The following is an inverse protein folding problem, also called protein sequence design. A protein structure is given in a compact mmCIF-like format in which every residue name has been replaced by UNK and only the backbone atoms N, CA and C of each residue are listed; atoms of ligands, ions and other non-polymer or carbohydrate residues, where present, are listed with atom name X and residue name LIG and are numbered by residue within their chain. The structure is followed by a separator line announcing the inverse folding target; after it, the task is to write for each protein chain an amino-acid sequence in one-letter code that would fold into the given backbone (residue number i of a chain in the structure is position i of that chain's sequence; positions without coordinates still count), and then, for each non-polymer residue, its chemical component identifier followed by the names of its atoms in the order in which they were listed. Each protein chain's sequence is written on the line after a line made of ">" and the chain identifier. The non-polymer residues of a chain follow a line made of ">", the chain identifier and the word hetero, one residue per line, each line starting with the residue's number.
data_IF_379448048098
#
_entry.id   IF_379448048098
#
_cell.length_a   1.000
_cell.length_b   1.000
_cell.length_c   1.000
_cell.angle_alpha   90.00
_cell.angle_beta   90.00
_cell.angle_gamma   90.00
#
_symmetry.space_group_name_H-M   'P 1'
#
loop_
_entity.id
_entity.type
_entity.pdbx_description
1 polymer ?
#
# COMPACT_ATOMS: atom_id res chain seq x y z
N UNK A 1 -55.12 -23.52 63.97
CA UNK A 1 -55.00 -22.98 62.85
C UNK A 1 -54.15 -22.91 62.33
N UNK A 2 -53.80 -23.36 60.97
CA UNK A 2 -52.58 -23.83 60.28
C UNK A 2 -51.47 -23.08 59.70
N UNK A 3 -50.32 -22.55 60.29
CA UNK A 3 -49.30 -21.85 59.65
C UNK A 3 -48.58 -22.90 58.34
N UNK A 4 -49.01 -22.37 57.29
CA UNK A 4 -48.22 -22.75 56.11
C UNK A 4 -47.13 -21.90 56.09
N UNK A 5 -45.54 -22.49 56.05
CA UNK A 5 -44.71 -22.17 56.09
C UNK A 5 -44.19 -22.23 54.02
N UNK A 6 -43.55 -20.86 52.99
CA UNK A 6 -43.58 -20.71 51.67
C UNK A 6 -42.19 -21.31 51.67
N UNK A 7 -41.86 -22.27 51.29
CA UNK A 7 -40.22 -22.45 50.45
C UNK A 7 -40.01 -21.18 49.41
N UNK A 8 -39.74 -20.33 49.86
CA UNK A 8 -38.73 -20.01 48.38
C UNK A 8 -37.68 -20.68 47.74
N UNK A 9 -37.55 -21.28 46.47
CA UNK A 9 -36.02 -21.95 46.03
C UNK A 9 -35.50 -20.88 45.05
N UNK A 10 -34.74 -20.60 45.00
CA UNK A 10 -33.77 -19.57 44.39
C UNK A 10 -33.07 -20.89 43.39
N UNK A 11 -33.19 -21.01 42.18
CA UNK A 11 -32.91 -21.54 40.88
C UNK A 11 -31.46 -20.54 40.55
N UNK A 12 -30.55 -20.94 40.84
CA UNK A 12 -29.14 -19.94 40.61
C UNK A 12 -28.66 -20.76 39.01
N UNK A 13 -29.41 -19.62 37.88
CA UNK A 13 -28.19 -20.23 36.52
C UNK A 13 -26.85 -20.18 36.39
N UNK A 14 -26.24 -20.80 36.76
CA UNK A 14 -25.27 -21.17 35.79
C UNK A 14 -25.09 -21.38 34.63
N UNK A 15 -24.62 -19.83 34.03
CA UNK A 15 -24.68 -19.74 32.20
C UNK A 15 -22.77 -20.13 32.17
N UNK A 16 -22.77 -21.35 31.82
CA UNK A 16 -21.69 -22.12 31.16
C UNK A 16 -21.24 -21.13 30.11
N UNK A 17 -20.00 -20.34 29.87
CA UNK A 17 -19.89 -19.80 28.81
C UNK A 17 -18.50 -20.64 28.48
N UNK A 18 -19.09 -21.23 27.41
CA UNK A 18 -18.24 -22.46 26.57
C UNK A 18 -17.34 -21.73 25.77
N UNK A 19 -16.27 -21.37 26.03
CA UNK A 19 -15.30 -20.75 25.27
C UNK A 19 -14.80 -21.86 24.67
N UNK A 20 -15.65 -21.77 23.43
CA UNK A 20 -15.14 -22.63 22.13
C UNK A 20 -13.73 -22.51 21.11
N UNK A 21 -12.86 -22.89 21.99
CA UNK A 21 -11.83 -22.60 21.38
C UNK A 21 -11.76 -23.60 19.81
N UNK A 22 -11.96 -22.96 19.10
CA UNK A 22 -11.72 -23.93 17.52
C UNK A 22 -10.28 -24.07 17.69
N UNK A 23 -10.72 -25.42 17.70
CA UNK A 23 -9.38 -26.12 17.00
C UNK A 23 -9.31 -26.13 15.85
N UNK A 24 -8.50 -25.53 14.94
CA UNK A 24 -8.25 -25.86 14.16
C UNK A 24 -6.92 -26.74 13.16
N UNK A 25 -8.06 -27.42 12.45
CA UNK A 25 -7.00 -28.42 12.02
C UNK A 25 -6.12 -28.49 10.97
N UNK A 26 -4.71 -28.93 11.14
CA UNK A 26 -3.39 -28.45 10.02
C UNK A 26 -4.30 -28.21 8.93
N UNK A 27 -5.43 -28.60 8.27
CA UNK A 27 -5.51 -28.18 6.95
C UNK A 27 -6.50 -27.48 6.75
N UNK A 28 -6.66 -26.32 7.95
CA UNK A 28 -7.31 -25.27 8.23
C UNK A 28 -6.75 -24.01 8.21
N UNK A 29 -5.39 -24.08 8.43
CA UNK A 29 -4.24 -23.06 9.14
C UNK A 29 -4.16 -22.11 7.74
N UNK A 30 -4.34 -21.01 7.89
CA UNK A 30 -3.46 -19.77 6.74
C UNK A 30 -3.24 -18.98 7.12
N UNK A 31 -2.37 -18.07 6.86
CA UNK A 31 -1.26 -16.79 6.94
C UNK A 31 -2.38 -16.11 7.45
N UNK A 32 -2.91 -15.39 7.09
CA UNK A 32 -3.90 -14.53 8.11
C UNK A 32 -4.45 -15.01 8.91
N UNK A 33 -5.14 -16.59 8.84
CA UNK A 33 -5.42 -16.57 9.96
C UNK A 33 -4.45 -17.18 11.51
N UNK A 34 -3.44 -17.38 10.85
CA UNK A 34 -2.31 -17.58 12.20
C UNK A 34 -1.39 -16.36 12.36
N UNK A 35 -1.54 -14.97 11.11
CA UNK A 35 -0.83 -13.97 11.57
C UNK A 35 -1.33 -12.65 11.42
N UNK A 36 -2.86 -12.93 11.09
CA UNK A 36 -3.82 -11.45 11.78
C UNK A 36 -3.73 -10.68 12.33
N UNK A 37 -3.48 -11.05 13.65
CA UNK A 37 -3.41 -10.04 14.92
C UNK A 37 -2.49 -9.18 15.06
N UNK A 38 -1.26 -9.60 14.22
CA UNK A 38 0.09 -9.16 14.11
C UNK A 38 0.06 -7.63 12.86
N UNK A 39 -0.29 -8.29 11.70
CA UNK A 39 0.12 -7.68 10.40
C UNK A 39 -0.94 -8.15 9.36
N UNK A 40 -1.35 -7.69 8.49
CA UNK A 40 -1.71 -7.86 7.56
C UNK A 40 -1.02 -9.14 6.25
N UNK A 41 -1.17 -9.70 5.50
CA UNK A 41 -0.66 -10.64 4.33
C UNK A 41 -1.00 -10.10 3.11
N UNK A 42 -0.70 -9.70 2.47
CA UNK A 42 -0.10 -9.48 1.42
C UNK A 42 -0.07 -10.07 0.10
N UNK A 43 -0.32 -9.78 -0.82
CA UNK A 43 -0.32 -10.62 -2.15
C UNK A 43 -0.05 -9.55 -3.23
N UNK A 44 0.60 -9.34 -4.59
CA UNK A 44 0.30 -8.40 -5.53
C UNK A 44 -0.30 -9.60 -6.55
N UNK A 45 -1.21 -8.82 -6.91
CA UNK A 45 -2.11 -9.28 -8.36
C UNK A 45 -1.96 -9.02 -9.69
N UNK A 46 -1.81 -9.58 -10.31
CA UNK A 46 -1.90 -9.18 -12.17
C UNK A 46 -3.65 -9.22 -12.36
N UNK A 47 -3.82 -8.72 -13.58
CA UNK A 47 -5.28 -9.12 -14.26
C UNK A 47 -5.58 -10.53 -14.19
N UNK A 48 -4.77 -11.50 -14.34
CA UNK A 48 -5.51 -12.93 -14.56
C UNK A 48 -5.95 -13.75 -13.12
N UNK A 49 -5.75 -12.74 -12.27
CA UNK A 49 -5.45 -13.53 -10.64
C UNK A 49 -6.97 -13.15 -10.70
N UNK A 50 -6.65 -11.32 -10.79
CA UNK A 50 -8.07 -10.52 -10.18
C UNK A 50 -9.44 -10.55 -10.89
N UNK A 51 -9.13 -11.13 -12.31
CA UNK A 51 -10.93 -11.15 -13.05
C UNK A 51 -11.04 -12.79 -12.64
N UNK A 52 -10.49 -13.69 -11.89
CA UNK A 52 -10.63 -14.99 -11.58
C UNK A 52 -10.66 -15.91 -12.64
N UNK A 53 -9.68 -15.52 -13.71
CA UNK A 53 -9.25 -16.61 -14.85
C UNK A 53 -8.20 -17.84 -14.31
N UNK A 54 -7.42 -16.88 -13.29
CA UNK A 54 -6.20 -17.92 -12.94
C UNK A 54 -6.96 -18.58 -11.04
N UNK A 55 -8.16 -19.25 -11.26
CA UNK A 55 -8.89 -20.18 -10.38
C UNK A 55 -8.14 -20.73 -9.25
N UNK A 56 -6.73 -21.36 -9.48
CA UNK A 56 -5.68 -21.62 -8.59
C UNK A 56 -5.13 -20.88 -7.88
N UNK A 57 -4.59 -19.67 -8.44
CA UNK A 57 -3.79 -18.44 -7.44
C UNK A 57 -4.93 -18.23 -6.96
N UNK A 58 -6.75 -17.70 -7.20
CA UNK A 58 -7.38 -17.35 -6.51
C UNK A 58 -8.09 -18.01 -5.11
N UNK A 59 -7.74 -19.67 -5.49
CA UNK A 59 -8.08 -20.19 -4.06
C UNK A 59 -6.57 -19.96 -2.71
N UNK A 60 -5.67 -20.06 -3.32
CA UNK A 60 -4.51 -20.00 -2.48
C UNK A 60 -4.97 -17.76 -1.86
N UNK A 61 -4.81 -17.30 -2.80
CA UNK A 61 -5.10 -15.51 -2.36
C UNK A 61 -6.26 -15.70 -1.42
N UNK A 62 -7.71 -15.82 -1.93
CA UNK A 62 -8.63 -16.43 -0.94
C UNK A 62 -8.61 -17.00 0.51
N UNK A 63 -7.29 -18.00 0.52
CA UNK A 63 -6.81 -18.49 2.06
C UNK A 63 -6.21 -17.77 2.61
N UNK A 64 -5.05 -17.40 1.84
CA UNK A 64 -3.98 -16.89 2.59
C UNK A 64 -4.15 -15.49 2.99
N UNK A 65 -4.51 -14.66 2.27
CA UNK A 65 -4.37 -13.43 2.09
C UNK A 65 -5.56 -12.41 2.84
N UNK A 66 -5.10 -11.29 3.56
CA UNK A 66 -5.95 -10.16 3.73
C UNK A 66 -5.80 -8.75 3.56
N UNK A 67 -4.71 -8.50 2.52
CA UNK A 67 -4.57 -7.92 1.73
C UNK A 67 -3.76 -7.79 0.29
N UNK A 68 -4.15 -7.19 -0.69
CA UNK A 68 -4.35 -6.94 -2.44
C UNK A 68 -3.42 -5.63 -2.23
N UNK A 69 -2.28 -6.20 -3.19
CA UNK A 69 -1.55 -4.80 -4.06
C UNK A 69 -1.60 -5.39 -5.56
N UNK A 70 -2.17 -3.90 -6.68
CA UNK A 70 -2.05 -4.00 -7.88
C UNK A 70 -0.68 -4.23 -8.48
N UNK A 71 -0.59 -5.12 -9.43
CA UNK A 71 1.13 -5.48 -9.94
C UNK A 71 1.13 -4.68 -11.17
N UNK A 72 0.22 -4.04 -12.01
CA UNK A 72 0.79 -3.26 -13.11
C UNK A 72 -0.93 -2.45 -13.62
N UNK A 73 -2.17 -3.01 -13.21
CA UNK A 73 -3.25 -2.14 -13.54
C UNK A 73 -3.15 -0.91 -13.13
N UNK A 74 -2.93 -0.59 -12.00
CA UNK A 74 -2.94 1.19 -11.70
C UNK A 74 -1.72 2.15 -12.21
N UNK A 75 -0.46 1.41 -12.61
CA UNK A 75 0.41 2.11 -13.21
C UNK A 75 0.17 2.76 -14.19
N UNK A 76 0.69 4.35 -14.10
CA UNK A 76 0.16 5.29 -15.11
C UNK A 76 0.07 4.87 -16.50
N UNK A 77 1.08 3.93 -16.84
CA UNK A 77 1.13 3.79 -18.70
C UNK A 77 -0.39 2.83 -18.79
N UNK A 78 -0.74 2.14 -17.93
CA UNK A 78 -1.58 1.35 -18.33
C UNK A 78 -3.28 2.34 -17.92
N UNK A 79 -3.70 2.89 -16.25
CA UNK A 79 -4.23 3.59 -15.97
C UNK A 79 -4.71 5.27 -16.58
N UNK A 80 -3.51 5.44 -17.00
CA UNK A 80 -3.59 6.97 -17.85
C UNK A 80 -2.49 7.09 -19.23
N UNK A 81 -3.12 6.73 -20.24
CA UNK A 81 -2.07 5.79 -21.29
C UNK A 81 -2.11 7.15 -22.24
N UNK A 82 -3.01 8.11 -22.50
CA UNK A 82 -2.85 9.54 -22.77
C UNK A 82 -3.09 10.73 -22.41
N UNK A 83 -2.83 11.65 -22.24
CA UNK A 83 -3.32 12.93 -21.71
C UNK A 83 -4.61 13.38 -21.20
N UNK A 84 -5.79 12.66 -22.42
CA UNK A 84 -7.25 13.23 -22.22
C UNK A 84 -7.75 11.77 -21.38
N UNK A 85 -7.37 10.48 -21.07
CA UNK A 85 -7.65 9.42 -21.49
C UNK A 85 -7.58 8.64 -20.29
N UNK A 86 -8.43 7.99 -19.70
CA UNK A 86 -7.82 7.25 -18.19
C UNK A 86 -8.47 5.99 -18.92
N UNK A 87 -8.31 4.82 -18.77
CA UNK A 87 -8.71 3.10 -18.49
C UNK A 87 -9.07 2.99 -17.18
N UNK A 88 -9.81 2.55 -17.02
CA UNK A 88 -10.09 2.08 -15.13
C UNK A 88 -10.65 0.82 -15.26
N UNK A 89 -10.54 0.01 -16.55
CA UNK A 89 -11.07 -1.13 -16.69
C UNK A 89 -10.94 -2.60 -15.81
N UNK A 90 -9.04 -2.20 -16.08
CA UNK A 90 -8.50 -2.98 -15.17
C UNK A 90 -8.29 -2.64 -13.16
N UNK A 91 -8.35 -1.93 -13.55
CA UNK A 91 -8.18 -1.49 -11.75
C UNK A 91 -9.35 -1.41 -11.50
N UNK A 92 -10.66 -1.13 -11.63
CA UNK A 92 -11.72 -1.52 -11.18
C UNK A 92 -12.14 -2.88 -10.95
N UNK A 93 -11.55 -3.57 -11.99
CA UNK A 93 -11.80 -5.05 -11.45
C UNK A 93 -11.12 -5.71 -10.27
N UNK A 94 -9.81 -5.07 -10.31
CA UNK A 94 -9.16 -5.37 -9.09
C UNK A 94 -9.44 -5.07 -7.65
N UNK A 95 -9.87 -3.77 -7.96
CA UNK A 95 -10.57 -2.92 -6.35
C UNK A 95 -11.51 -3.82 -5.98
N UNK A 96 -12.66 -3.75 -7.21
CA UNK A 96 -14.18 -4.96 -6.71
C UNK A 96 -13.47 -6.12 -6.22
N UNK A 97 -12.32 -7.04 -6.96
CA UNK A 97 -11.81 -8.32 -6.61
C UNK A 97 -11.71 -8.32 -4.35
N UNK A 98 -10.65 -7.32 -4.54
CA UNK A 98 -10.47 -7.21 -3.26
C UNK A 98 -11.54 -6.83 -2.46
N UNK A 99 -12.92 -5.66 -2.53
CA UNK A 99 -13.85 -5.74 -2.02
C UNK A 99 -14.98 -6.70 -1.84
N UNK A 100 -14.79 -7.85 -3.13
CA UNK A 100 -15.43 -8.69 -2.59
C UNK A 100 -14.79 -10.02 -1.68
N UNK A 101 -13.87 -9.15 -1.58
CA UNK A 101 -13.45 -10.89 -0.48
C UNK A 101 -12.44 -9.76 0.66
N UNK A 102 -13.18 -8.84 1.45
CA UNK A 102 -13.23 -8.02 2.60
C UNK A 102 -11.46 -8.11 2.71
N UNK A 103 -10.58 -7.73 1.45
CA UNK A 103 -8.90 -7.05 1.63
C UNK A 103 -8.88 -5.72 1.69
N UNK A 104 -7.35 -5.60 2.37
CA UNK A 104 -7.42 -4.46 2.78
C UNK A 104 -6.57 -4.25 1.28
N UNK A 105 -6.87 -3.12 0.28
CA UNK A 105 -6.56 -2.97 -1.35
C UNK A 105 -5.66 -1.68 -1.00
N UNK A 106 -4.52 -1.84 -1.96
CA UNK A 106 -3.09 -1.19 -1.94
C UNK A 106 -3.08 -1.14 -3.38
N UNK A 107 -3.17 0.73 -3.47
CA UNK A 107 -2.91 0.96 -5.01
C UNK A 107 -1.93 1.43 -5.20
N UNK A 108 -0.93 0.31 -5.89
CA UNK A 108 0.54 0.79 -6.65
C UNK A 108 0.33 1.13 -8.33
N UNK A 109 1.36 2.19 -8.67
CA UNK A 109 1.40 3.13 -7.59
C UNK A 109 1.04 4.60 -8.55
N UNK A 110 1.39 6.02 -7.77
CA UNK A 110 0.68 6.98 -8.29
C UNK A 110 1.91 7.70 -9.04
N UNK A 111 3.33 7.77 -8.61
CA UNK A 111 4.31 8.29 -9.03
C UNK A 111 5.36 7.45 -9.39
N UNK A 112 5.83 7.14 -10.20
CA UNK A 112 6.99 5.83 -10.79
C UNK A 112 7.56 6.43 -11.81
N UNK A 113 9.04 6.02 -12.32
CA UNK A 113 9.98 6.69 -13.85
C UNK A 113 9.43 5.85 -14.31
N UNK A 114 9.30 4.35 -13.96
CA UNK A 114 9.11 3.23 -14.92
C UNK A 114 7.49 3.15 -15.53
N UNK A 115 7.20 2.40 -15.80
CA UNK A 115 5.57 2.23 -16.89
C UNK A 115 5.03 3.09 -17.06
N UNK A 116 5.70 4.56 -16.67
CA UNK A 116 5.29 5.80 -17.31
C UNK A 116 4.72 6.05 -18.63
N UNK A 117 3.91 6.47 -18.23
CA UNK A 117 2.71 6.91 -20.19
C UNK A 117 3.88 8.08 -20.86
N UNK A 118 3.89 8.17 -22.00
CA UNK A 118 4.90 8.73 -23.11
C UNK A 118 4.19 10.05 -22.55
N UNK A 119 3.72 10.46 -22.83
CA UNK A 119 3.10 11.91 -23.32
C UNK A 119 3.71 13.00 -21.50
N UNK A 120 4.05 12.06 -20.36
CA UNK A 120 3.46 12.40 -19.13
C UNK A 120 4.61 13.56 -18.44
N UNK A 121 5.85 13.47 -18.84
CA UNK A 121 6.75 14.39 -18.92
C UNK A 121 7.33 14.90 -19.93
N UNK A 122 6.75 15.69 -21.16
CA UNK A 122 7.09 15.43 -22.48
C UNK A 122 6.37 16.51 -22.90
N UNK A 123 6.85 17.17 -23.82
CA UNK A 123 5.91 18.29 -24.85
C UNK A 123 5.69 17.24 -26.07
N UNK A 124 5.17 18.04 -26.89
CA UNK A 124 4.44 17.11 -28.83
C UNK A 124 5.89 16.99 -29.18
N UNK A 125 7.01 18.15 -28.61
CA UNK A 125 8.14 17.86 -29.73
C UNK A 125 9.17 16.89 -28.95
N UNK A 126 8.76 16.15 -28.06
CA UNK A 126 9.66 15.06 -26.70
C UNK A 126 10.75 15.96 -26.30
N UNK A 127 10.25 17.21 -26.05
CA UNK A 127 10.89 18.05 -24.55
C UNK A 127 10.33 17.90 -23.60
N UNK A 128 11.19 18.49 -22.05
CA UNK A 128 10.46 18.34 -21.00
C UNK A 128 9.87 19.71 -21.12
N UNK A 129 8.53 19.16 -20.70
CA UNK A 129 7.57 19.92 -20.28
C UNK A 129 8.03 21.33 -19.06
N UNK A 130 7.55 22.25 -18.92
CA UNK A 130 7.52 23.05 -17.99
C UNK A 130 7.38 22.70 -16.35
N UNK A 131 8.03 23.11 -15.66
CA UNK A 131 7.60 23.17 -14.61
C UNK A 131 6.00 22.90 -13.95
N UNK A 132 5.60 24.01 -14.14
CA UNK A 132 4.65 23.86 -13.74
C UNK A 132 3.23 23.27 -14.57
N UNK A 133 3.38 23.00 -15.74
CA UNK A 133 2.66 21.69 -16.56
C UNK A 133 3.03 20.36 -15.88
N UNK A 134 3.99 20.24 -15.63
CA UNK A 134 3.97 18.51 -14.70
C UNK A 134 3.41 18.61 -13.68
N UNK A 135 3.46 19.81 -13.00
CA UNK A 135 2.71 19.89 -11.36
C UNK A 135 1.48 20.07 -11.61
N UNK A 136 0.94 20.50 -12.69
CA UNK A 136 -0.30 20.60 -12.58
C UNK A 136 -0.95 19.01 -13.57
N UNK A 137 0.13 18.43 -14.49
CA UNK A 137 -0.34 16.93 -14.65
C UNK A 137 -0.49 16.09 -13.43
N UNK A 138 0.82 16.54 -12.64
CA UNK A 138 0.42 14.81 -11.43
C UNK A 138 -0.48 15.39 -10.51
N UNK A 139 -0.60 16.55 -10.64
CA UNK A 139 -2.32 16.83 -9.25
C UNK A 139 -3.03 16.20 -10.25
N UNK A 140 -3.71 16.71 -11.16
CA UNK A 140 -4.62 16.02 -12.28
C UNK A 140 -4.93 14.37 -11.97
N UNK A 141 -3.50 13.83 -12.37
CA UNK A 141 -3.73 12.61 -12.29
C UNK A 141 -3.81 11.80 -11.20
N UNK A 142 -3.18 12.55 -10.20
CA UNK A 142 -3.50 11.85 -8.80
C UNK A 142 -4.75 12.25 -7.99
N UNK A 143 -5.24 13.20 -7.80
CA UNK A 143 -6.12 13.73 -8.20
C UNK A 143 -7.89 12.78 -8.59
N UNK A 144 -7.49 12.75 -9.70
CA UNK A 144 -8.84 12.07 -10.78
C UNK A 144 -8.31 10.06 -9.94
N UNK A 145 -7.35 9.72 -10.23
CA UNK A 145 -7.31 8.37 -9.09
C UNK A 145 -7.67 8.25 -7.91
N UNK A 146 -7.16 9.06 -7.21
CA UNK A 146 -7.21 8.74 -5.86
C UNK A 146 -9.07 9.21 -5.53
N UNK A 147 -9.26 9.96 -5.90
CA UNK A 147 -10.91 10.57 -5.66
C UNK A 147 -11.77 9.24 -6.23
N UNK A 148 -11.23 8.33 -7.38
CA UNK A 148 -12.35 7.73 -8.03
C UNK A 148 -12.10 6.23 -7.03
N UNK A 149 -11.35 6.21 -6.11
CA UNK A 149 -11.22 5.06 -5.31
C UNK A 149 -11.32 5.39 -3.76
N UNK A 150 -11.66 6.73 -3.53
CA UNK A 150 -12.02 7.24 -2.16
C UNK A 150 -12.86 6.46 -1.24
N UNK A 151 -12.21 5.64 0.33
CA UNK A 151 -12.58 4.66 0.88
C UNK A 151 -12.69 3.83 0.03
N UNK A 152 -12.19 3.08 -0.83
CA UNK A 152 -12.39 1.86 -1.40
C UNK A 152 -11.14 1.05 -1.32
N UNK A 153 -9.90 1.98 -1.85
CA UNK A 153 -8.28 2.06 -1.73
C UNK A 153 -7.98 2.40 -0.48
N UNK A 154 -7.72 1.64 0.25
CA UNK A 154 -6.90 1.68 1.53
C UNK A 154 -5.86 3.10 1.80
N UNK A 155 -4.92 2.58 0.66
CA UNK A 155 -3.54 3.14 1.00
C UNK A 155 -3.21 2.68 -0.13
N UNK A 156 -1.59 4.06 -0.61
CA UNK A 156 -1.25 4.10 -2.04
C UNK A 156 0.24 4.59 -1.43
N UNK A 157 0.68 3.35 -2.84
CA UNK A 157 2.53 3.49 -3.14
C UNK A 157 1.96 4.88 -3.46
N UNK A 158 2.36 5.91 -3.48
CA UNK A 158 2.23 7.25 -3.67
C UNK A 158 3.47 7.68 -4.55
N UNK A 159 4.80 7.80 -3.70
CA UNK A 159 5.97 7.40 -4.53
C UNK A 159 6.84 6.18 -4.86
N UNK A 160 6.93 5.83 -5.83
CA UNK A 160 7.99 4.84 -5.81
C UNK A 160 9.14 4.68 -6.44
N UNK A 161 10.20 4.12 -5.64
CA UNK A 161 11.58 4.18 -6.24
C UNK A 161 12.64 5.36 -6.72
N UNK A 162 12.13 6.57 -5.71
CA UNK A 162 12.60 7.58 -6.39
C UNK A 162 14.43 7.86 -5.65
N UNK A 163 14.93 6.96 -4.83
CA UNK A 163 16.19 6.82 -4.29
C UNK A 163 17.33 5.47 -4.77
N UNK A 164 18.46 6.18 -5.05
CA UNK A 164 19.23 5.60 -5.21
C UNK A 164 20.24 4.20 -4.23
N UNK A 165 20.90 3.44 -4.37
CA UNK A 165 21.71 2.81 -2.94
C UNK A 165 22.43 3.26 -2.56
N UNK A 166 23.43 4.52 -3.32
CA UNK A 166 24.24 5.37 -2.84
C UNK A 166 23.46 6.30 -1.67
N UNK A 167 22.06 6.63 -1.87
CA UNK A 167 21.47 7.45 -0.87
C UNK A 167 21.27 8.73 -2.46
N UNK A 168 21.70 8.74 -3.34
CA UNK A 168 20.91 9.89 -4.37
C UNK A 168 19.72 9.85 -4.72
N UNK A 169 19.55 10.77 -5.09
CA UNK A 169 17.81 10.68 -6.09
C UNK A 169 18.06 10.31 -7.21
N UNK A 170 17.23 9.39 -7.73
CA UNK A 170 17.39 8.93 -8.57
C UNK A 170 16.69 10.12 -9.81
N UNK A 171 17.68 10.42 -10.89
CA UNK A 171 17.87 11.30 -11.44
C UNK A 171 16.89 10.75 -13.55
N UNK A 172 15.25 10.66 -12.86
CA UNK A 172 14.09 10.72 -13.26
C UNK A 172 13.41 11.71 -14.12
N UNK A 173 12.81 12.28 -15.06
CA UNK A 173 12.00 13.19 -15.48
C UNK A 173 11.17 13.71 -14.63
N UNK A 174 10.43 13.57 -13.70
CA UNK A 174 10.30 13.91 -12.53
C UNK A 174 11.31 15.06 -11.43
N UNK A 175 12.31 14.13 -11.37
CA UNK A 175 13.28 14.95 -10.68
C UNK A 175 14.37 16.12 -11.68
N UNK A 176 14.24 15.71 -13.04
CA UNK A 176 14.92 16.46 -14.00
C UNK A 176 13.79 17.84 -14.12
N UNK A 177 13.06 17.66 -14.04
CA UNK A 177 11.64 18.90 -13.91
C UNK A 177 11.66 19.57 -12.73
N UNK A 178 11.64 18.95 -11.91
CA UNK A 178 10.95 19.94 -10.34
C UNK A 178 11.76 19.45 -9.30
N UNK A 179 12.79 18.87 -9.29
CA UNK A 179 14.08 18.55 -8.18
C UNK A 179 13.02 17.35 -7.36
N UNK A 180 13.82 17.49 -6.42
CA UNK A 180 13.21 16.87 -5.05
C UNK A 180 11.37 17.07 -4.69
N UNK A 181 11.38 18.39 -5.44
CA UNK A 181 10.30 18.88 -5.01
C UNK A 181 8.51 18.36 -5.39
N UNK A 182 8.65 16.95 -6.36
CA UNK A 182 7.89 16.09 -6.92
C UNK A 182 7.49 15.06 -5.96
N UNK A 183 8.70 14.77 -4.85
CA UNK A 183 7.69 13.67 -3.95
C UNK A 183 6.78 14.33 -3.09
N UNK A 184 7.06 15.82 -2.21
CA UNK A 184 6.41 16.04 -1.42
C UNK A 184 4.92 16.98 -1.66
N UNK A 185 5.04 17.14 -3.20
CA UNK A 185 3.79 17.38 -3.88
C UNK A 185 2.97 16.25 -4.43
N UNK A 186 3.51 15.43 -4.77
CA UNK A 186 3.02 13.93 -4.86
C UNK A 186 1.87 13.59 -3.38
N UNK A 187 2.80 13.55 -2.25
CA UNK A 187 1.97 13.40 -1.11
C UNK A 187 0.75 14.03 -0.86
N UNK A 188 1.23 15.66 -0.96
CA UNK A 188 0.44 16.53 -0.68
C UNK A 188 -1.20 16.29 -1.80
N UNK A 189 -0.85 16.64 -2.85
CA UNK A 189 -1.82 16.20 -3.77
C UNK A 189 -2.80 14.64 -3.30
N UNK A 190 -1.93 14.00 -2.98
CA UNK A 190 -3.18 12.14 -2.38
C UNK A 190 -3.75 12.68 -1.07
N UNK A 191 -3.03 13.58 -0.56
CA UNK A 191 -3.82 14.00 1.06
C UNK A 191 -4.87 14.55 0.74
N UNK A 192 -4.70 15.61 0.37
CA UNK A 192 -6.12 16.37 -0.49
C UNK A 192 -7.28 15.38 -1.25
N UNK A 193 -6.77 14.53 -1.85
CA UNK A 193 -7.60 13.92 -2.48
C UNK A 193 -8.90 12.58 -2.05
N UNK A 194 -7.78 12.29 -1.16
CA UNK A 194 -8.91 11.41 -0.15
C UNK A 194 -7.92 11.44 1.25
N UNK A 195 -7.85 12.28 2.57
CA UNK A 195 -7.32 12.32 3.78
C UNK A 195 -7.59 10.77 4.16
N UNK A 196 -8.64 10.52 4.11
CA UNK A 196 -8.29 8.78 5.06
C UNK A 196 -7.35 7.74 4.13
N UNK A 197 -7.34 7.88 3.30
CA UNK A 197 -6.26 6.73 2.59
C UNK A 197 -4.83 7.38 3.37
N UNK A 198 -3.71 6.10 3.60
CA UNK A 198 -2.45 5.95 4.10
C UNK A 198 -1.81 6.17 3.04
N UNK A 199 -0.67 6.45 2.79
CA UNK A 199 0.47 7.24 2.15
C UNK A 199 1.68 7.03 2.01
N UNK A 200 1.99 6.37 1.13
CA UNK A 200 3.58 5.47 1.16
C UNK A 200 4.13 5.90 0.29
N UNK A 201 5.77 6.03 1.16
CA UNK A 201 7.05 5.81 0.23
C UNK A 201 7.71 4.10 -0.27
N UNK A 202 7.59 3.92 -1.14
CA UNK A 202 7.88 2.43 -1.44
C UNK A 202 9.16 2.48 -2.72
N UNK A 203 10.28 1.89 -2.25
CA UNK A 203 11.41 1.19 -2.89
C UNK A 203 12.39 -0.01 -2.47
N UNK A 204 13.02 -0.52 -3.56
CA UNK A 204 13.72 -1.38 -3.72
C UNK A 204 15.18 -1.00 -2.86
N UNK A 205 15.91 -2.40 -2.65
CA UNK A 205 16.98 -2.59 -1.42
C UNK A 205 16.86 -1.68 -0.93
N UNK A 206 16.40 -1.30 0.13
CA UNK A 206 15.81 -0.47 1.28
C UNK A 206 16.45 -0.65 2.62
N UNK A 207 17.80 -1.96 2.49
CA UNK A 207 18.74 -1.99 3.86
C UNK A 207 20.03 -1.77 2.90
N UNK A 208 19.98 -0.73 1.78
CA UNK A 208 20.95 -0.51 1.56
C UNK A 208 21.37 1.16 2.54
N UNK A 209 22.81 1.34 3.42
CA UNK A 209 22.83 2.25 4.18
C UNK A 209 22.61 4.24 3.86
N UNK A 210 22.90 3.55 2.64
CA UNK A 210 22.77 5.46 1.91
C UNK A 210 21.50 5.43 1.66
N UNK A 211 20.59 4.28 1.01
CA UNK A 211 19.02 4.78 0.83
C UNK A 211 18.34 5.08 2.15
N UNK A 212 19.07 3.75 2.81
CA UNK A 212 18.16 4.03 4.45
C UNK A 212 18.50 5.19 4.86
N UNK A 213 19.43 6.09 5.11
CA UNK A 213 19.75 7.08 5.44
C UNK A 213 18.68 8.42 5.03
N UNK A 214 19.21 8.97 3.63
CA UNK A 214 18.22 9.29 2.89
C UNK A 214 16.61 9.65 2.80
N UNK A 215 16.30 8.10 2.58
CA UNK A 215 14.43 7.78 2.83
C UNK A 215 14.12 8.24 4.64
N UNK A 216 14.68 8.26 5.94
CA UNK A 216 14.37 8.38 7.31
C UNK A 216 14.46 10.03 6.80
N UNK A 217 15.53 10.53 6.43
CA UNK A 217 15.33 12.24 6.30
C UNK A 217 14.62 12.62 5.65
N UNK A 218 14.09 12.35 4.47
CA UNK A 218 13.06 12.86 3.48
C UNK A 218 11.97 12.36 4.29
N UNK A 219 10.99 11.21 4.72
CA UNK A 219 10.35 11.18 5.68
C UNK A 219 9.98 12.14 6.74
N UNK A 220 10.98 12.59 7.58
CA UNK A 220 11.04 13.42 8.94
C UNK A 220 10.64 15.00 8.18
N UNK A 221 11.61 15.19 6.67
CA UNK A 221 11.46 16.47 6.41
C UNK A 221 9.83 16.45 6.18
N UNK A 222 9.50 15.71 5.39
CA UNK A 222 8.04 15.52 5.06
C UNK A 222 7.30 16.05 6.38
N UNK A 223 7.31 15.35 7.34
CA UNK A 223 6.46 14.80 8.59
C UNK A 223 6.67 16.65 9.34
N UNK A 224 8.07 16.88 9.42
CA UNK A 224 8.45 18.36 9.55
C UNK A 224 7.17 19.66 9.42
N UNK A 225 6.97 19.35 7.79
CA UNK A 225 6.53 20.51 7.27
C UNK A 225 4.70 20.30 7.17
N UNK A 226 4.42 19.16 7.77
CA UNK A 226 3.30 18.66 8.20
C UNK A 226 2.32 17.92 7.44
N UNK A 227 3.05 17.35 6.26
CA UNK A 227 2.96 15.98 5.31
C UNK A 227 2.46 14.61 5.75
N UNK A 228 2.06 14.50 5.70
CA UNK A 228 0.79 12.80 5.56
C UNK A 228 2.09 11.55 5.32
N UNK A 229 2.84 10.95 5.84
CA UNK A 229 3.55 9.61 5.23
C UNK A 229 3.23 8.66 6.38
N UNK A 230 2.24 7.54 5.79
CA UNK A 230 2.04 7.15 6.74
C UNK A 230 2.81 5.33 7.10
N UNK A 231 3.84 5.15 5.85
CA UNK A 231 4.46 4.04 5.91
C UNK A 231 5.34 4.16 5.12
N UNK A 232 6.52 3.18 5.13
CA UNK A 232 7.43 3.15 4.25
C UNK A 232 7.86 2.06 4.16
N UNK A 233 7.37 1.23 2.61
CA UNK A 233 7.55 -0.24 2.12
C UNK A 233 9.10 -0.51 1.43
N UNK A 234 9.28 -1.60 1.79
CA UNK A 234 10.44 -2.19 1.64
C UNK A 234 10.57 -3.40 0.40
N UNK A 235 10.39 -3.03 -0.71
CA UNK A 235 10.28 -3.96 -1.22
C UNK A 235 10.42 -5.84 -1.17
N UNK A 236 11.55 -5.61 -0.51
CA UNK A 236 11.96 -6.92 -0.06
C UNK A 236 12.16 -8.12 -1.50
N UNK A 237 12.87 -7.30 -2.40
CA UNK A 237 13.65 -8.59 -3.18
C UNK A 237 15.26 -8.94 -2.95
N UNK A 238 14.64 -10.31 -1.67
CA UNK A 238 15.81 -10.62 -1.47
C UNK A 238 16.31 -11.98 -1.54
N UNK A 239 17.30 -12.05 -1.66
CA UNK A 239 18.32 -14.06 -2.31
C UNK A 239 18.34 -14.96 -0.93
N UNK A 240 18.95 -15.35 -1.13
CA UNK A 240 19.46 -15.89 -0.14
C UNK A 240 20.77 -16.13 0.83
N UNK A 241 21.25 -15.30 0.41
CA UNK A 241 22.57 -14.55 1.14
C UNK A 241 22.34 -13.35 1.01
N UNK A 242 21.55 -12.59 0.64
CA UNK A 242 21.47 -11.32 0.58
C UNK A 242 20.12 -10.38 0.84
N UNK A 243 19.83 -9.74 1.70
CA UNK A 243 20.58 -8.89 2.93
C UNK A 243 21.14 -9.59 3.35
N UNK A 244 22.25 -8.93 4.53
CA UNK A 244 22.20 -9.97 5.75
C UNK A 244 21.04 -9.65 6.33
N UNK A 245 20.50 -10.43 7.43
CA UNK A 245 19.48 -9.88 8.68
C UNK A 245 19.26 -9.18 9.37
N UNK A 246 21.30 -8.57 9.43
CA UNK A 246 21.26 -7.44 10.37
C UNK A 246 20.82 -5.94 9.91
N UNK A 247 21.06 -6.04 8.42
CA UNK A 247 21.29 -4.89 7.50
C UNK A 247 19.59 -4.53 7.54
N UNK A 248 19.28 -5.78 7.05
CA UNK A 248 17.28 -5.90 6.99
C UNK A 248 16.63 -5.42 8.50
N UNK A 249 16.85 -5.93 9.17
CA UNK A 249 16.60 -5.61 10.82
C UNK A 249 16.62 -3.84 10.89
N UNK A 250 18.21 -3.53 10.83
CA UNK A 250 18.79 -2.17 11.28
C UNK A 250 17.98 -1.11 10.24
N UNK A 251 17.37 -1.50 9.16
CA UNK A 251 16.72 -0.68 8.17
C UNK A 251 15.10 -0.93 8.57
N UNK A 252 14.58 -1.62 9.15
CA UNK A 252 13.37 -2.25 10.06
C UNK A 252 13.45 -0.70 11.04
N UNK A 253 14.23 -1.16 12.14
CA UNK A 253 14.26 -0.20 13.06
C UNK A 253 14.78 1.53 12.54
N UNK A 254 15.67 1.73 11.70
CA UNK A 254 15.41 3.05 11.28
C UNK A 254 14.39 3.94 10.89
N UNK A 255 13.71 2.96 10.07
CA UNK A 255 12.02 3.50 9.42
C UNK A 255 11.33 3.90 10.48
N UNK A 256 11.17 2.71 11.55
CA UNK A 256 10.01 2.78 12.19
C UNK A 256 10.53 4.08 13.27
N UNK A 257 11.69 4.17 12.90
CA UNK A 257 12.08 5.47 14.08
C UNK A 257 11.95 6.73 13.74
N UNK A 258 11.32 6.43 12.60
CA UNK A 258 10.17 7.92 11.80
C UNK A 258 9.00 7.86 12.34
N UNK A 259 8.26 7.04 12.98
CA UNK A 259 6.83 6.68 13.36
C UNK A 259 6.01 6.85 11.94
N UNK A 260 6.46 6.10 10.83
CA UNK A 260 6.17 5.53 9.80
C UNK A 260 5.88 4.06 10.33
N UNK A 261 4.55 3.09 10.04
CA UNK A 261 4.96 2.14 9.90
C UNK A 261 5.67 1.48 9.19
N UNK A 262 5.91 0.11 8.80
CA UNK A 262 6.84 -0.31 7.94
C UNK A 262 6.29 -1.42 7.17
N UNK A 263 6.43 -1.64 5.75
CA UNK A 263 5.35 -2.46 5.25
C UNK A 263 6.58 -3.41 4.29
N UNK A 264 6.58 -4.64 4.12
CA UNK A 264 7.75 -5.60 3.36
C UNK A 264 6.96 -5.99 2.38
#
# INVERSE_FOLDING_TARGET
>A
MKNRKTLLAVLASLALSSCTTRVTTENDASLKGVLGDKFLVGVALNTRQSSGVDTAAVKIVKRHFNSVVAENCMKCQTIHPEEDRYDFSQADEFVKFGEDNGMYIIGHCLVWHSQLAPWFCVDKDGNNVAPEVLKQRLKDHITTIVSRYKGRVKGWDVVNEAILEDGSYRKSKFYEILGEEFIPLAFQYAHEADPEAELYYNDYNMHEAGKRATVVKLVNDMKSKGLRVDAIGMQGHVGLDYPSLTDFEESMLAYASTGAKVMI
#
